data_IF_767132859168
#
_entry.id   IF_767132859168
#
_cell.length_a   1.000
_cell.length_b   1.000
_cell.length_c   1.000
_cell.angle_alpha   90.00
_cell.angle_beta   90.00
_cell.angle_gamma   90.00
#
_symmetry.space_group_name_H-M   'P 1'
#
loop_
_entity.id
_entity.type
_entity.pdbx_description
1 polymer ?
#
# COMPACT_ATOMS: atom_id res chain seq x y z
N UNK A 1 4.30 19.07 -9.89
CA UNK A 1 2.88 17.89 -9.09
C UNK A 1 3.12 16.11 -9.81
N UNK A 2 4.40 15.81 -9.98
CA UNK A 2 4.88 14.56 -10.61
C UNK A 2 4.50 13.60 -9.82
N UNK A 3 5.11 13.85 -8.61
CA UNK A 3 5.50 12.43 -7.50
C UNK A 3 3.70 12.21 -7.10
N UNK A 4 2.52 12.57 -6.68
CA UNK A 4 1.31 13.07 -6.14
C UNK A 4 0.91 11.29 -6.02
N UNK A 5 0.96 10.73 -6.94
CA UNK A 5 0.18 9.73 -7.57
C UNK A 5 0.39 8.55 -6.64
N UNK A 6 1.95 8.38 -6.90
CA UNK A 6 2.56 7.25 -6.26
C UNK A 6 2.69 7.16 -4.41
N UNK A 7 2.84 8.12 -4.13
CA UNK A 7 2.40 8.63 -2.47
C UNK A 7 1.07 8.31 -2.26
N UNK A 8 0.58 8.78 -3.17
CA UNK A 8 -1.48 8.61 -2.94
C UNK A 8 -1.34 6.97 -2.58
N UNK A 9 -0.93 6.24 -3.80
CA UNK A 9 -1.29 4.98 -3.70
C UNK A 9 -0.45 4.18 -2.42
N UNK A 10 0.77 4.63 -2.19
CA UNK A 10 1.35 4.22 -1.19
C UNK A 10 0.80 4.32 0.41
N UNK A 11 0.10 5.69 0.60
CA UNK A 11 -0.57 5.72 1.21
C UNK A 11 -1.69 5.14 1.59
N UNK A 12 -2.73 4.83 0.53
CA UNK A 12 -3.69 3.76 0.91
C UNK A 12 -3.17 2.57 1.27
N UNK A 13 -2.37 1.86 0.57
CA UNK A 13 -1.89 0.80 0.69
C UNK A 13 -1.47 1.14 2.46
N UNK A 14 -0.79 2.02 3.03
CA UNK A 14 -0.37 1.83 4.42
C UNK A 14 -1.77 2.39 4.98
N UNK A 15 -3.00 2.50 5.02
CA UNK A 15 -4.19 2.84 5.78
C UNK A 15 -4.38 1.03 5.90
N UNK A 16 -4.59 0.67 4.41
CA UNK A 16 -5.56 -0.82 4.87
C UNK A 16 -4.03 -1.83 5.61
N UNK A 17 -3.14 -2.03 5.45
CA UNK A 17 -1.60 -2.47 6.34
C UNK A 17 -2.21 -2.13 7.52
N UNK A 18 -2.17 -0.66 8.18
CA UNK A 18 -2.67 -0.51 9.54
C UNK A 18 -3.92 -1.09 9.79
N UNK A 19 -4.91 -1.51 8.79
CA UNK A 19 -6.23 -1.90 9.55
C UNK A 19 -5.96 -3.23 9.57
N UNK A 20 -5.63 -4.39 8.35
CA UNK A 20 -4.81 -5.48 8.22
C UNK A 20 -4.12 -5.86 9.42
N UNK A 21 -3.21 -5.32 9.66
CA UNK A 21 -2.48 -5.45 11.08
C UNK A 21 -2.98 -5.73 12.35
N UNK A 22 -3.73 -4.61 12.44
CA UNK A 22 -5.33 -4.45 13.70
C UNK A 22 -5.95 -6.19 13.59
N UNK A 23 -6.62 -6.89 12.53
CA UNK A 23 -7.27 -7.25 12.50
C UNK A 23 -6.53 -8.71 12.64
N UNK A 24 -5.35 -8.77 12.51
CA UNK A 24 -4.50 -10.11 12.98
C UNK A 24 -4.09 -9.72 13.62
N UNK A 25 -3.44 -9.03 14.95
CA UNK A 25 -3.45 -8.88 16.18
C UNK A 25 -4.58 -9.21 17.13
N UNK A 26 -6.32 -8.81 17.02
CA UNK A 26 -7.08 -8.67 17.20
C UNK A 26 -7.84 -9.94 17.05
N UNK A 27 -7.17 -10.89 15.72
CA UNK A 27 -7.91 -12.41 15.66
C UNK A 27 -9.16 -11.50 15.24
N UNK A 28 -9.96 -10.73 14.64
CA UNK A 28 -10.96 -10.40 14.47
C UNK A 28 -10.92 -10.64 12.83
N UNK A 29 -12.32 -11.22 12.58
CA UNK A 29 -12.60 -11.56 10.91
C UNK A 29 -14.03 -10.53 10.88
N UNK A 30 -13.87 -9.59 9.58
CA UNK A 30 -14.72 -9.14 9.06
C UNK A 30 -15.44 -10.04 7.89
N UNK A 31 -16.28 -11.19 8.44
CA UNK A 31 -16.61 -12.18 7.00
C UNK A 31 -15.65 -12.32 6.05
N UNK A 32 -15.18 -12.11 4.65
CA UNK A 32 -14.10 -13.30 4.63
C UNK A 32 -12.98 -12.34 4.13
N UNK A 33 -12.61 -11.14 4.86
CA UNK A 33 -11.75 -10.25 5.37
C UNK A 33 -10.47 -11.08 6.15
N UNK A 34 -10.22 -11.76 6.92
CA UNK A 34 -9.35 -12.02 7.73
C UNK A 34 -7.95 -10.83 8.19
N UNK A 35 -7.06 -11.06 8.72
CA UNK A 35 -6.02 -10.05 9.16
C UNK A 35 -5.07 -10.41 7.87
N UNK A 36 -4.78 -11.99 7.51
CA UNK A 36 -4.04 -12.04 6.69
C UNK A 36 -4.45 -11.28 5.18
N UNK A 37 -5.53 -12.01 4.41
CA UNK A 37 -5.63 -10.87 3.17
C UNK A 37 -5.69 -9.60 3.13
N UNK A 38 -6.15 -8.56 4.37
CA UNK A 38 -5.78 -7.25 4.85
C UNK A 38 -4.76 -6.65 4.28
N UNK A 39 -3.38 -7.23 4.99
CA UNK A 39 -1.90 -7.58 5.36
C UNK A 39 -1.87 -7.60 3.57
N UNK A 40 -1.88 -8.49 3.22
CA UNK A 40 -1.84 -9.19 1.70
C UNK A 40 -2.35 -7.79 0.71
N UNK A 41 -3.39 -7.45 0.72
CA UNK A 41 -3.94 -6.24 0.19
C UNK A 41 -3.21 -4.84 0.10
N UNK A 42 -2.52 -4.62 1.19
CA UNK A 42 -2.22 -3.35 2.02
C UNK A 42 -0.87 -3.53 1.12
N UNK A 43 0.07 -4.53 1.76
CA UNK A 43 1.25 -4.55 1.15
C UNK A 43 1.44 -4.96 -0.53
N UNK A 44 0.55 -5.23 -1.21
CA UNK A 44 0.50 -5.03 -2.65
C UNK A 44 0.24 -3.61 -3.48
N UNK A 45 -0.60 -3.12 -2.41
CA UNK A 45 -0.65 -1.35 -2.51
C UNK A 45 0.90 -0.78 -2.29
N UNK A 46 1.24 -1.22 -1.19
CA UNK A 46 2.15 0.01 -0.86
C UNK A 46 3.51 -0.40 -2.09
N UNK A 47 3.47 -1.76 -2.35
CA UNK A 47 4.65 -2.40 -3.38
C UNK A 47 4.36 -1.55 -4.57
N UNK A 48 3.50 -1.80 -5.35
CA UNK A 48 2.89 -0.54 -6.36
C UNK A 48 3.23 0.55 -5.73
N UNK A 49 2.67 1.29 -4.91
CA UNK A 49 3.44 2.42 -5.08
C UNK A 49 4.63 2.82 -4.69
N UNK A 50 5.37 2.25 -4.34
CA UNK A 50 7.07 2.29 -4.51
C UNK A 50 7.63 1.89 -5.56
N UNK A 51 7.31 1.51 -6.52
CA UNK A 51 7.37 0.87 -7.62
C UNK A 51 6.80 2.38 -8.73
N UNK A 52 5.77 2.33 -8.97
CA UNK A 52 5.50 4.00 -9.62
C UNK A 52 6.38 5.22 -8.76
N UNK A 53 6.93 5.35 -7.93
CA UNK A 53 7.72 6.23 -7.37
C UNK A 53 9.36 6.25 -8.13
N UNK A 54 9.42 4.75 -8.06
CA UNK A 54 11.22 4.42 -8.27
C UNK A 54 10.99 5.38 -9.92
N UNK A 55 9.81 4.43 -10.68
CA UNK A 55 9.82 4.67 -12.04
C UNK A 55 10.10 5.64 -12.41
N UNK A 56 9.00 7.18 -11.26
CA UNK A 56 8.82 8.34 -11.70
C UNK A 56 10.56 8.93 -10.92
N UNK A 57 11.08 8.97 -10.40
CA UNK A 57 12.38 9.18 -10.01
C UNK A 57 13.43 8.89 -11.07
N UNK A 58 13.32 8.05 -11.50
CA UNK A 58 14.12 7.21 -12.91
C UNK A 58 13.89 8.41 -13.98
N UNK A 59 12.48 8.73 -14.52
CA UNK A 59 12.21 8.92 -15.65
C UNK A 59 12.64 10.97 -15.60
N UNK A 60 12.56 11.25 -14.33
CA UNK A 60 12.28 13.06 -13.71
C UNK A 60 14.27 12.71 -13.90
N UNK A 61 15.17 11.53 -13.43
CA UNK A 61 16.79 12.37 -13.67
C UNK A 61 16.98 12.46 -14.98
N UNK A 62 16.22 11.97 -15.98
CA UNK A 62 16.68 11.56 -17.64
C UNK A 62 16.67 12.66 -18.46
N UNK A 63 15.68 13.61 -17.55
CA UNK A 63 15.31 15.30 -18.21
C UNK A 63 16.01 16.56 -17.67
#
# INVERSE_FOLDING_TARGET
MKFKLGIVIFLIGFLITVVGAWLKITHFTLGPLNGNIGLTIGTIFQVVGILVLIVQILISRKT
#
